data_IF_553144884848
#
_entry.id   IF_553144884848
#
_cell.length_a   1.000
_cell.length_b   1.000
_cell.length_c   1.000
_cell.angle_alpha   90.00
_cell.angle_beta   90.00
_cell.angle_gamma   90.00
#
_symmetry.space_group_name_H-M   'P 1'
#
loop_
_entity.id
_entity.type
_entity.pdbx_description
1 polymer ?
#
# COMPACT_ATOMS: atom_id res chain seq x y z
N UNK A 1 19.44 -15.88 -24.11
CA UNK A 1 19.93 -15.00 -22.89
C UNK A 1 18.91 -14.43 -22.35
N UNK A 2 19.27 -14.93 -20.58
CA UNK A 2 17.88 -14.29 -19.77
C UNK A 2 18.32 -13.11 -19.95
N UNK A 3 16.97 -12.46 -19.99
CA UNK A 3 16.75 -10.61 -20.03
C UNK A 3 17.04 -10.50 -18.67
N UNK A 4 17.72 -9.75 -18.51
CA UNK A 4 18.10 -9.39 -17.10
C UNK A 4 18.33 -7.78 -16.75
N UNK A 5 16.84 -7.18 -16.93
CA UNK A 5 16.67 -5.86 -16.45
C UNK A 5 17.33 -5.39 -15.17
N UNK A 6 17.67 -4.30 -15.13
CA UNK A 6 18.16 -3.30 -13.94
C UNK A 6 17.13 -3.45 -13.02
N UNK A 7 16.83 -3.76 -12.04
CA UNK A 7 15.82 -3.32 -11.10
C UNK A 7 15.64 -2.82 -10.00
N UNK A 8 15.17 -0.99 -9.67
CA UNK A 8 15.30 -0.27 -8.14
C UNK A 8 14.67 -0.19 -7.26
N UNK A 9 15.08 -1.42 -6.31
CA UNK A 9 14.74 -1.05 -5.08
C UNK A 9 14.62 0.24 -4.59
N UNK A 10 13.01 0.88 -3.81
CA UNK A 10 13.61 2.53 -3.13
C UNK A 10 12.67 1.68 -1.73
N UNK A 11 13.98 1.89 -0.74
CA UNK A 11 13.78 2.09 0.74
C UNK A 11 13.60 3.32 1.34
N UNK A 12 12.15 4.17 1.39
CA UNK A 12 12.36 5.08 2.51
C UNK A 12 12.67 4.84 4.00
N UNK A 13 13.50 5.47 4.18
CA UNK A 13 13.93 5.53 5.66
C UNK A 13 14.16 6.50 6.93
N UNK A 14 13.19 6.24 7.60
CA UNK A 14 13.19 7.42 9.46
C UNK A 14 13.01 6.84 10.56
N UNK A 15 14.20 7.09 11.19
CA UNK A 15 14.03 6.51 12.38
C UNK A 15 13.55 4.51 12.78
N UNK A 16 14.10 4.07 11.41
CA UNK A 16 13.86 2.72 11.42
C UNK A 16 14.75 2.15 11.55
N UNK A 17 15.78 2.39 12.39
CA UNK A 17 17.09 1.69 13.04
C UNK A 17 16.96 0.36 13.42
N UNK A 18 15.57 -0.36 14.59
CA UNK A 18 15.54 -1.22 14.54
C UNK A 18 15.20 -2.22 13.93
N UNK A 19 14.57 -1.90 12.94
CA UNK A 19 14.26 -2.99 11.94
C UNK A 19 14.89 -2.97 10.30
N UNK A 20 15.54 -1.90 10.43
CA UNK A 20 16.27 -1.39 9.03
C UNK A 20 17.58 -2.60 8.56
N UNK A 21 18.30 -2.96 9.53
CA UNK A 21 18.78 -4.40 9.03
C UNK A 21 18.38 -5.38 8.72
N UNK A 22 16.92 -5.85 9.10
CA UNK A 22 16.34 -7.31 8.30
C UNK A 22 15.72 -6.56 7.58
N UNK A 23 15.26 -5.60 7.28
CA UNK A 23 14.85 -5.05 5.73
C UNK A 23 15.97 -5.14 5.01
N UNK A 24 17.25 -4.55 5.11
CA UNK A 24 18.03 -4.06 3.92
C UNK A 24 18.89 -5.82 3.94
N UNK A 25 19.19 -6.65 4.50
CA UNK A 25 19.24 -7.89 4.11
C UNK A 25 18.48 -8.82 4.00
N UNK A 26 17.32 -9.04 4.07
CA UNK A 26 16.23 -9.37 2.75
C UNK A 26 16.36 -8.85 1.56
N UNK A 27 16.57 -7.74 1.39
CA UNK A 27 16.80 -7.24 -0.39
C UNK A 27 18.38 -7.48 -0.52
N UNK A 28 19.50 -7.75 -0.17
CA UNK A 28 20.70 -8.37 -0.19
C UNK A 28 20.51 -9.41 -0.77
N UNK A 29 19.69 -10.55 -0.16
CA UNK A 29 19.56 -11.85 -0.10
C UNK A 29 18.52 -12.10 -1.30
N UNK A 30 18.15 -11.49 -2.16
CA UNK A 30 17.12 -11.57 -3.58
C UNK A 30 18.21 -12.57 -4.28
N UNK A 31 17.15 -13.36 -4.89
CA UNK A 31 17.80 -14.30 -5.76
C UNK A 31 18.08 -14.07 -7.10
N UNK A 32 17.30 -12.57 -7.55
CA UNK A 32 17.49 -11.99 -8.76
C UNK A 32 18.46 -10.54 -7.84
N UNK A 33 19.84 -10.54 -8.89
CA UNK A 33 21.23 -9.54 -9.23
C UNK A 33 21.32 -8.35 -9.72
N UNK A 34 20.78 -8.51 -10.68
CA UNK A 34 20.97 -7.30 -11.24
C UNK A 34 19.64 -6.37 -10.50
N UNK A 35 20.22 -5.77 -9.38
CA UNK A 35 19.52 -4.98 -8.68
C UNK A 35 20.25 -3.16 -8.40
N UNK A 36 19.77 -2.24 -8.56
CA UNK A 36 19.82 -0.66 -7.85
C UNK A 36 18.97 -0.65 -6.54
N UNK A 37 19.83 -0.34 -5.61
CA UNK A 37 18.95 -0.15 -4.24
C UNK A 37 18.86 1.09 -3.97
N UNK A 38 18.10 1.66 -3.67
CA UNK A 38 18.04 3.28 -3.44
C UNK A 38 17.29 3.64 -2.08
N UNK A 39 18.64 3.92 -0.64
CA UNK A 39 18.07 4.11 0.62
C UNK A 39 18.23 5.61 1.02
N UNK A 40 16.67 5.79 0.99
CA UNK A 40 16.35 7.50 1.14
C UNK A 40 16.10 7.74 2.68
N UNK A 41 17.64 8.32 3.24
CA UNK A 41 17.19 8.42 4.83
C UNK A 41 16.87 9.71 4.98
N UNK A 42 15.09 10.15 5.44
CA UNK A 42 14.43 10.93 5.53
C UNK A 42 14.68 12.18 6.64
N UNK A 43 15.91 12.46 7.32
CA UNK A 43 16.50 12.81 8.57
C UNK A 43 16.49 12.04 9.37
N UNK A 44 16.64 10.85 9.82
CA UNK A 44 16.84 10.24 10.88
C UNK A 44 17.77 10.83 11.74
N UNK A 45 17.23 10.37 13.38
CA UNK A 45 17.87 10.70 14.69
C UNK A 45 18.37 9.81 15.14
N UNK A 46 17.77 8.36 14.78
CA UNK A 46 18.14 7.19 15.76
C UNK A 46 19.13 6.24 15.56
N UNK A 47 20.32 6.85 14.41
CA UNK A 47 21.56 6.04 14.20
C UNK A 47 21.18 5.27 12.92
N UNK A 48 19.92 5.30 12.37
CA UNK A 48 19.27 4.70 10.76
C UNK A 48 20.70 5.40 10.10
N UNK A 49 20.53 6.65 9.73
CA UNK A 49 21.25 7.34 9.17
C UNK A 49 23.04 6.71 8.67
N UNK A 50 23.36 6.17 10.05
CA UNK A 50 24.81 5.56 9.87
C UNK A 50 24.91 4.00 9.88
N UNK A 51 24.07 3.36 10.11
CA UNK A 51 23.70 2.32 9.28
C UNK A 51 23.58 2.17 8.03
N UNK A 52 22.61 3.09 7.08
CA UNK A 52 22.50 3.16 5.69
C UNK A 52 23.92 3.14 5.07
N UNK A 53 24.76 4.30 5.50
CA UNK A 53 26.00 4.87 5.19
C UNK A 53 26.82 3.78 5.26
N UNK A 54 26.90 2.83 6.34
CA UNK A 54 27.70 1.43 6.54
C UNK A 54 27.32 0.29 5.58
N UNK A 55 25.84 0.09 4.99
CA UNK A 55 25.33 -1.15 3.69
C UNK A 55 25.84 -0.13 2.88
N UNK A 56 26.16 1.06 2.43
CA UNK A 56 26.25 1.45 1.59
C UNK A 56 27.81 1.39 0.91
N UNK A 57 28.96 1.56 1.87
CA UNK A 57 30.09 0.79 1.96
C UNK A 57 30.16 -0.33 1.51
N UNK A 58 29.41 -1.32 1.96
CA UNK A 58 29.84 -2.55 1.92
C UNK A 58 29.08 -3.82 0.75
N UNK A 59 28.46 -3.01 0.47
CA UNK A 59 27.23 -3.85 -1.17
C UNK A 59 27.37 -1.52 -2.80
N UNK A 60 27.93 -2.48 -3.38
CA UNK A 60 27.99 -1.23 -4.64
C UNK A 60 26.37 -1.51 -5.52
N UNK A 61 25.45 -2.16 -5.16
CA UNK A 61 24.34 -1.94 -5.07
C UNK A 61 23.60 -0.80 -4.88
N UNK A 62 23.65 -0.57 -2.96
CA UNK A 62 23.20 0.50 -2.29
C UNK A 62 23.70 1.60 -2.95
N UNK A 63 22.77 2.52 -2.91
CA UNK A 63 23.24 4.35 -3.00
C UNK A 63 22.44 4.40 -1.79
N UNK A 64 22.69 5.83 -1.49
CA UNK A 64 22.24 6.49 -0.33
C UNK A 64 21.81 7.95 -0.69
N UNK A 65 20.66 8.63 -0.53
CA UNK A 65 20.50 9.74 -0.81
C UNK A 65 19.88 10.11 0.90
N UNK A 66 20.25 11.29 1.12
CA UNK A 66 19.96 11.90 2.01
C UNK A 66 18.91 13.07 2.28
N UNK A 67 17.99 13.50 3.31
CA UNK A 67 17.02 14.59 2.97
C UNK A 67 16.83 15.15 4.58
N UNK A 68 16.14 16.40 4.25
CA UNK A 68 15.35 16.65 5.93
C UNK A 68 14.42 16.21 5.86
N UNK A 69 14.05 15.73 7.07
CA UNK A 69 12.19 14.83 6.82
C UNK A 69 11.23 15.54 6.33
N UNK A 70 11.00 14.94 5.02
CA UNK A 70 9.90 16.10 4.21
C UNK A 70 8.57 14.88 4.00
N UNK A 71 8.83 13.78 5.18
CA UNK A 71 7.50 12.22 4.93
C UNK A 71 7.69 11.45 3.76
N UNK A 72 7.13 10.07 4.20
CA UNK A 72 7.34 9.19 3.08
C UNK A 72 7.00 9.25 1.09
N UNK A 73 6.25 10.29 1.45
CA UNK A 73 5.71 10.51 -0.03
C UNK A 73 6.87 11.41 -0.70
N UNK A 74 8.03 12.39 -0.06
CA UNK A 74 8.48 13.02 -0.34
C UNK A 74 10.15 11.55 -0.74
N UNK A 75 10.29 10.95 0.67
CA UNK A 75 11.40 10.30 0.21
C UNK A 75 11.16 9.39 -0.92
N UNK A 76 9.59 8.58 -0.93
CA UNK A 76 9.94 7.43 -2.48
C UNK A 76 10.11 8.55 -3.79
N UNK A 77 9.91 9.90 -3.75
CA UNK A 77 9.48 10.95 -5.00
C UNK A 77 11.29 11.20 -5.13
N UNK A 78 11.62 10.94 -4.03
CA UNK A 78 13.40 11.34 -4.33
C UNK A 78 14.14 9.98 -4.58
N UNK A 79 13.81 9.09 -4.21
CA UNK A 79 14.14 7.50 -5.09
C UNK A 79 14.04 7.79 -6.07
N UNK A 80 12.44 7.99 -6.62
CA UNK A 80 12.06 7.96 -7.79
C UNK A 80 12.80 8.25 -8.78
N UNK A 81 13.81 9.87 -8.53
CA UNK A 81 14.50 10.98 -9.23
C UNK A 81 15.99 10.59 -9.49
N UNK A 82 16.40 9.38 -8.81
CA UNK A 82 17.56 8.73 -8.80
C UNK A 82 17.63 7.24 -9.28
N UNK A 83 16.28 6.32 -9.49
CA UNK A 83 16.34 5.24 -10.32
C UNK A 83 16.69 5.30 -11.65
N UNK A 84 17.36 4.15 -12.00
CA UNK A 84 17.69 4.41 -13.51
C UNK A 84 17.39 2.69 -13.90
N UNK A 85 16.81 1.85 -12.48
CA UNK A 85 16.74 0.46 -13.29
C UNK A 85 14.93 0.71 -14.25
N UNK A 86 15.13 -0.28 -15.05
CA UNK A 86 13.90 -0.35 -16.33
C UNK A 86 12.25 -0.39 -15.33
N UNK A 87 12.50 -0.90 -14.15
CA UNK A 87 11.27 -1.40 -13.08
C UNK A 87 11.85 -1.22 -11.92
N UNK A 88 10.62 -0.64 -11.16
CA UNK A 88 10.78 -0.55 -9.42
C UNK A 88 9.77 -1.28 -8.66
N UNK A 89 10.38 -1.12 -7.74
CA UNK A 89 9.27 -1.53 -6.80
C UNK A 89 9.86 -0.77 -5.20
N UNK A 90 9.04 -1.30 -4.52
CA UNK A 90 9.35 -0.25 -3.30
C UNK A 90 8.86 -1.41 -1.72
N UNK A 91 9.92 -1.38 -0.61
CA UNK A 91 10.28 -1.88 0.09
C UNK A 91 9.89 -0.44 1.73
N UNK A 92 9.16 -1.14 2.40
CA UNK A 92 9.17 -0.09 3.48
C UNK A 92 10.00 -0.34 4.64
N UNK A 93 10.86 0.22 5.21
CA UNK A 93 12.30 -0.03 5.91
C UNK A 93 12.12 -0.42 7.15
N UNK A 94 10.88 -1.18 7.73
CA UNK A 94 10.48 -1.90 9.22
C UNK A 94 9.88 -2.80 8.49
N UNK A 95 9.53 -3.57 7.13
CA UNK A 95 9.50 -4.53 6.42
C UNK A 95 10.87 -5.29 6.00
N UNK A 96 10.03 -6.81 5.27
CA UNK A 96 10.99 -7.42 4.68
C UNK A 96 10.13 -8.36 3.89
N UNK A 97 11.47 -8.77 2.63
CA UNK A 97 10.79 -9.68 1.25
C UNK A 97 11.76 -11.06 1.84
N UNK A 98 10.68 -12.04 1.09
CA UNK A 98 11.32 -13.15 0.70
C UNK A 98 12.11 -13.33 -0.34
N UNK A 99 13.51 -14.37 -0.64
CA UNK A 99 14.13 -14.13 -1.47
C UNK A 99 13.94 -14.42 -3.11
N UNK A 100 12.91 -14.61 -3.02
CA UNK A 100 12.29 -14.82 -4.42
C UNK A 100 11.30 -13.80 -4.98
N UNK A 101 11.33 -12.97 -4.15
CA UNK A 101 10.10 -12.07 -4.61
C UNK A 101 10.35 -11.21 -6.00
N UNK A 102 11.62 -11.21 -6.05
CA UNK A 102 11.79 -9.77 -7.26
C UNK A 102 12.21 -10.63 -8.85
N UNK A 103 12.57 -11.65 -7.94
CA UNK A 103 12.72 -13.19 -9.69
C UNK A 103 12.05 -13.28 -9.84
N UNK A 104 10.55 -13.92 -9.00
CA UNK A 104 9.33 -14.46 -9.46
C UNK A 104 8.52 -13.15 -9.76
N UNK A 105 8.24 -11.93 -9.13
CA UNK A 105 7.37 -10.80 -10.19
C UNK A 105 8.16 -10.90 -11.39
N UNK A 106 9.39 -10.59 -11.12
CA UNK A 106 10.21 -10.51 -13.23
C UNK A 106 10.05 -11.58 -13.90
N UNK A 107 9.80 -12.61 -13.27
CA UNK A 107 9.61 -13.99 -14.42
C UNK A 107 8.16 -14.00 -15.01
N UNK A 108 6.92 -13.70 -13.72
CA UNK A 108 5.79 -13.85 -14.10
C UNK A 108 5.31 -12.36 -15.11
N UNK A 109 6.15 -11.01 -14.72
CA UNK A 109 5.80 -10.46 -16.16
C UNK A 109 6.47 -10.64 -17.04
N UNK A 110 7.51 -11.45 -17.43
CA UNK A 110 8.17 -11.21 -18.72
C UNK A 110 6.92 -12.64 -18.97
N UNK A 111 6.58 -13.36 -18.47
CA UNK A 111 5.97 -14.82 -19.41
C UNK A 111 4.66 -14.44 -19.71
N UNK A 112 3.47 -13.76 -18.74
CA UNK A 112 2.82 -13.21 -18.85
C UNK A 112 2.81 -11.99 -19.83
N UNK A 113 3.58 -11.40 -20.77
CA UNK A 113 3.56 -10.06 -21.05
C UNK A 113 2.91 -9.42 -20.62
N UNK A 114 3.19 -8.94 -19.20
CA UNK A 114 2.56 -8.01 -18.48
C UNK A 114 3.15 -6.61 -18.00
N UNK A 115 2.49 -5.51 -17.65
CA UNK A 115 2.95 -4.15 -18.01
C UNK A 115 3.37 -4.20 -16.46
N UNK A 116 2.53 -4.57 -15.29
CA UNK A 116 2.51 -4.89 -13.91
C UNK A 116 3.00 -5.99 -13.72
N UNK A 117 3.35 -6.57 -12.45
CA UNK A 117 3.46 -7.66 -12.03
C UNK A 117 2.99 -7.61 -10.23
N UNK A 118 2.67 -8.44 -9.11
CA UNK A 118 1.76 -7.92 -8.38
C UNK A 118 1.92 -9.18 -7.34
N UNK A 119 2.67 -9.35 -6.10
CA UNK A 119 1.98 -10.67 -5.68
C UNK A 119 1.43 -10.25 -4.32
N UNK A 120 1.34 -11.04 -3.20
CA UNK A 120 1.11 -11.02 -2.08
C UNK A 120 2.10 -10.97 -0.72
N UNK A 121 1.09 -10.68 0.49
CA UNK A 121 1.94 -10.82 1.46
C UNK A 121 1.63 -11.69 2.68
N UNK A 122 2.37 -11.72 4.08
CA UNK A 122 2.03 -12.45 4.94
C UNK A 122 2.22 -10.77 6.35
N UNK A 123 1.34 -11.48 7.27
CA UNK A 123 1.62 -10.24 8.65
C UNK A 123 2.74 -11.03 9.56
N UNK A 124 3.48 -10.61 9.69
CA UNK A 124 4.39 -10.78 11.27
C UNK A 124 3.94 -10.03 12.48
N UNK A 125 3.33 -10.66 12.97
CA UNK A 125 2.95 -10.15 14.52
C UNK A 125 4.20 -10.38 15.63
N UNK A 126 4.50 -8.72 17.20
CA UNK A 126 5.52 -9.05 17.82
C UNK A 126 4.94 -10.59 18.55
N UNK A 127 4.63 -11.41 19.22
CA UNK A 127 4.18 -12.64 19.28
C UNK A 127 4.94 -13.57 18.35
N UNK A 128 5.28 -13.59 17.02
CA UNK A 128 5.69 -14.17 16.35
C UNK A 128 4.75 -14.88 15.37
N UNK A 129 3.67 -14.40 15.67
CA UNK A 129 2.61 -15.33 15.24
C UNK A 129 2.60 -14.76 13.05
N UNK A 130 2.59 -16.05 12.42
CA UNK A 130 2.39 -15.08 10.93
C UNK A 130 0.84 -15.62 10.64
N UNK A 131 0.42 -14.03 9.59
CA UNK A 131 -0.90 -14.42 9.14
C UNK A 131 -1.08 -14.32 7.65
N UNK A 132 -1.06 -15.60 6.53
CA UNK A 132 -1.36 -14.96 5.33
C UNK A 132 -2.55 -14.58 4.73
N UNK A 133 -2.57 -14.26 3.38
CA UNK A 133 -3.55 -13.82 3.30
C UNK A 133 -4.59 -14.18 1.75
N UNK A 134 -3.45 -15.10 1.15
CA UNK A 134 -3.53 -15.20 0.03
C UNK A 134 -4.12 -16.38 -0.78
N UNK A 135 -3.84 -17.62 0.51
CA UNK A 135 -4.83 -19.26 0.21
C UNK A 135 -5.43 -19.26 -1.04
N UNK A 136 -6.45 -18.49 -1.37
CA UNK A 136 -7.62 -19.02 -2.19
C UNK A 136 -7.75 -18.38 -3.77
N UNK A 137 -6.35 -17.69 -3.18
CA UNK A 137 -6.03 -16.59 -5.10
C UNK A 137 -5.40 -17.46 -6.21
N UNK A 138 -6.16 -17.94 -6.92
CA UNK A 138 -4.69 -18.47 -7.89
C UNK A 138 -4.09 -17.45 -8.62
N UNK A 139 -2.79 -17.63 -9.16
CA UNK A 139 -2.01 -16.99 -10.77
C UNK A 139 -3.39 -16.38 -10.91
N UNK A 140 -3.00 -14.90 -11.68
CA UNK A 140 -4.06 -14.75 -12.42
C UNK A 140 -3.63 -13.53 -13.27
N UNK A 141 -3.84 -12.95 -14.54
CA UNK A 141 -3.92 -12.34 -15.36
C UNK A 141 -4.65 -11.03 -15.29
N UNK A 142 -4.46 -9.92 -15.67
CA UNK A 142 -5.69 -8.80 -15.45
C UNK A 142 -6.00 -8.22 -16.20
N UNK A 143 -7.19 -7.39 -16.91
CA UNK A 143 -7.34 -6.04 -17.61
C UNK A 143 -7.09 -5.16 -16.45
N UNK A 144 -6.71 -3.71 -16.78
CA UNK A 144 -6.49 -2.35 -16.02
C UNK A 144 -7.95 -2.41 -14.93
N UNK A 145 -9.06 -2.88 -15.62
CA UNK A 145 -10.57 -2.74 -15.24
C UNK A 145 -10.87 -4.12 -13.99
N UNK A 146 -10.32 -5.24 -14.17
CA UNK A 146 -10.34 -6.08 -13.31
C UNK A 146 -9.20 -5.98 -12.15
N UNK A 147 -8.06 -5.47 -12.47
CA UNK A 147 -7.38 -5.02 -11.65
C UNK A 147 -7.90 -3.80 -10.54
N UNK A 148 -8.23 -2.63 -11.43
CA UNK A 148 -9.00 -1.89 -10.33
C UNK A 148 -10.05 -2.28 -9.10
N UNK A 149 -10.89 -3.48 -9.84
CA UNK A 149 -11.90 -4.11 -9.08
C UNK A 149 -11.30 -4.82 -8.29
N UNK A 150 -10.65 -5.35 -8.37
CA UNK A 150 -9.61 -6.38 -6.85
C UNK A 150 -8.97 -5.40 -6.21
N UNK A 151 -8.47 -4.81 -6.68
CA UNK A 151 -7.44 -3.46 -5.43
C UNK A 151 -8.86 -3.09 -4.62
N UNK A 152 -9.47 -2.28 -5.72
CA UNK A 152 -10.90 -1.76 -4.72
C UNK A 152 -11.62 -2.16 -3.61
N UNK A 153 -11.53 -4.05 -3.70
CA UNK A 153 -12.60 -4.97 -3.12
C UNK A 153 -11.39 -5.63 -2.12
N UNK A 154 -9.99 -5.47 -2.31
CA UNK A 154 -8.79 -6.34 -1.41
C UNK A 154 -8.69 -7.41 -1.40
N UNK A 155 -9.06 -8.02 -3.09
CA UNK A 155 -9.16 -9.34 -3.21
C UNK A 155 -7.97 -10.25 -4.35
N UNK A 156 -7.03 -10.81 -3.25
CA UNK A 156 -5.85 -10.81 -3.30
C UNK A 156 -4.37 -9.48 -3.11
N UNK A 157 -4.78 -8.58 -3.63
CA UNK A 157 -3.87 -7.64 -3.09
C UNK A 157 -4.63 -5.95 -2.96
N UNK A 158 -3.84 -5.79 -2.65
CA UNK A 158 -4.23 -4.02 -1.73
C UNK A 158 -3.57 -2.83 -2.51
N UNK A 159 -4.06 -1.63 -2.09
CA UNK A 159 -4.24 -0.36 -3.00
C UNK A 159 -2.23 0.11 -2.53
N UNK A 160 -1.90 -0.52 -1.38
CA UNK A 160 -0.22 -0.37 -1.35
C UNK A 160 0.96 -0.41 -2.41
N UNK A 161 1.65 0.59 -2.48
CA UNK A 161 2.41 0.39 -3.64
C UNK A 161 3.60 -0.79 -3.61
N UNK A 162 3.92 -0.74 -2.19
CA UNK A 162 4.22 -2.23 -2.02
C UNK A 162 4.36 -3.35 -2.73
N UNK A 163 5.04 -4.71 -2.68
CA UNK A 163 4.44 -5.57 -3.57
C UNK A 163 4.47 -5.93 -4.91
N UNK A 164 4.55 -4.72 -5.45
CA UNK A 164 4.49 -4.85 -6.91
C UNK A 164 5.70 -3.95 -7.90
N UNK A 165 5.91 -4.63 -8.84
CA UNK A 165 6.98 -4.45 -9.81
C UNK A 165 6.24 -3.61 -10.95
N UNK A 166 7.29 -2.15 -10.90
CA UNK A 166 6.24 -1.39 -12.08
C UNK A 166 7.38 -0.49 -12.75
N UNK A 167 6.99 -0.85 -14.23
CA UNK A 167 7.74 -0.15 -15.19
C UNK A 167 8.15 1.49 -14.55
N UNK A 168 9.48 1.67 -14.69
CA UNK A 168 9.73 3.21 -14.29
C UNK A 168 9.24 4.53 -14.89
N UNK A 169 9.04 3.78 -16.41
CA UNK A 169 8.32 5.18 -16.81
C UNK A 169 6.82 5.81 -16.58
N UNK A 170 6.42 4.78 -16.00
CA UNK A 170 4.77 5.25 -15.10
C UNK A 170 5.18 6.39 -14.29
N UNK A 171 5.97 6.70 -13.80
CA UNK A 171 6.69 7.69 -13.05
C UNK A 171 7.20 9.21 -13.40
N UNK A 172 6.68 9.04 -14.80
CA UNK A 172 7.81 10.50 -15.51
C UNK A 172 6.30 11.10 -14.96
N UNK A 173 5.05 11.27 -15.14
CA UNK A 173 3.51 12.23 -15.07
C UNK A 173 3.26 11.95 -13.26
N UNK A 174 3.68 11.12 -12.74
CA UNK A 174 2.70 10.12 -11.35
C UNK A 174 3.59 10.29 -10.14
N UNK A 175 3.14 10.63 -9.53
CA UNK A 175 4.15 11.71 -8.05
C UNK A 175 3.14 10.98 -7.03
N UNK A 176 4.11 10.21 -5.96
CA UNK A 176 3.41 10.65 -4.63
C UNK A 176 3.14 11.61 -3.67
N UNK A 177 1.81 12.09 -3.37
CA UNK A 177 1.03 13.17 -3.13
C UNK A 177 1.73 13.84 -1.69
N UNK A 178 2.66 14.70 -2.05
CA UNK A 178 3.65 15.49 -0.44
C UNK A 178 2.35 15.98 0.91
N UNK A 179 3.15 15.99 1.73
CA UNK A 179 2.34 16.28 2.84
C UNK A 179 0.96 15.74 3.01
N UNK A 180 0.90 14.10 2.38
CA UNK A 180 -0.27 13.10 2.65
C UNK A 180 -0.13 12.23 3.41
N UNK A 181 -1.43 11.76 4.32
CA UNK A 181 -1.19 10.50 4.67
C UNK A 181 -1.90 9.84 3.69
N UNK A 182 -1.81 8.65 3.71
CA UNK A 182 -2.43 7.42 2.65
C UNK A 182 -2.03 7.68 0.99
N UNK A 183 -1.01 8.37 1.11
CA UNK A 183 -0.30 8.41 -0.34
C UNK A 183 -0.49 7.27 -1.01
N UNK A 184 -0.24 6.45 -0.90
CA UNK A 184 -0.46 4.91 -1.59
C UNK A 184 -2.46 4.90 -2.43
N UNK A 185 -3.32 5.11 -1.56
CA UNK A 185 -4.20 5.71 -2.23
C UNK A 185 -4.77 6.75 -3.32
N UNK A 186 -3.54 7.71 -3.47
CA UNK A 186 -3.23 8.82 -4.03
C UNK A 186 -2.80 8.39 -5.35
N UNK A 187 -2.01 7.53 -5.48
CA UNK A 187 -0.84 6.68 -6.35
C UNK A 187 -1.05 5.79 -7.03
N UNK A 188 -1.42 4.68 -6.35
CA UNK A 188 -1.52 3.28 -6.89
C UNK A 188 -2.67 3.57 -7.92
N UNK A 189 -3.39 3.58 -7.95
CA UNK A 189 -4.12 3.27 -9.05
C UNK A 189 -4.12 3.93 -10.38
N UNK A 190 -3.41 5.20 -10.07
CA UNK A 190 -3.17 5.55 -11.52
C UNK A 190 -1.99 5.01 -12.32
N UNK A 191 -1.42 4.38 -11.71
CA UNK A 191 0.15 3.66 -12.36
C UNK A 191 -0.65 2.41 -12.59
N UNK A 192 -1.89 1.77 -12.16
CA UNK A 192 -2.66 0.38 -12.61
C UNK A 192 -3.56 0.78 -13.83
N UNK A 193 -3.99 2.45 -13.48
CA UNK A 193 -4.59 2.87 -15.12
C UNK A 193 -3.53 3.18 -16.54
N UNK A 194 -2.21 3.01 -16.18
CA UNK A 194 -1.51 3.40 -17.25
C UNK A 194 -1.76 1.67 -17.88
N UNK A 195 -1.36 0.85 -16.99
CA UNK A 195 -1.31 -0.32 -17.38
C UNK A 195 -2.46 -0.80 -17.97
N UNK A 196 -2.07 -2.32 -19.15
CA UNK A 196 -3.09 -2.61 -20.09
C UNK A 196 -3.22 -4.27 -19.41
N UNK A 197 -2.40 -5.00 -18.96
CA UNK A 197 -2.17 -5.97 -18.51
C UNK A 197 -1.34 -6.09 -17.37
N UNK A 198 -2.00 -6.70 -15.61
CA UNK A 198 -1.56 -6.89 -14.64
C UNK A 198 -1.27 -8.12 -14.20
N UNK A 199 -0.19 -8.88 -14.05
CA UNK A 199 -0.36 -10.35 -13.25
C UNK A 199 -0.39 -10.14 -11.97
N UNK A 200 -1.12 -10.76 -11.57
CA UNK A 200 -0.75 -11.43 -9.94
C UNK A 200 -0.19 -12.87 -9.40
N UNK A 201 0.33 -12.99 -8.66
CA UNK A 201 1.13 -14.25 -8.54
C UNK A 201 0.63 -14.11 -6.82
N UNK A 202 0.00 -15.38 -6.28
CA UNK A 202 -0.75 -15.31 -5.15
C UNK A 202 0.66 -15.91 -3.90
N UNK A 203 1.89 -15.87 -4.52
CA UNK A 203 2.92 -15.95 -3.14
C UNK A 203 2.88 -14.66 -2.26
N UNK A 204 2.80 -15.08 -1.21
CA UNK A 204 3.07 -14.35 0.08
C UNK A 204 4.65 -13.54 0.57
N UNK A 205 4.99 -13.20 -0.66
CA UNK A 205 6.89 -12.75 -0.44
C UNK A 205 6.76 -11.77 0.01
N UNK A 206 5.34 -10.65 0.27
CA UNK A 206 5.82 -9.42 1.11
C UNK A 206 6.24 -10.00 2.84
N UNK A 207 6.74 -9.53 3.79
CA UNK A 207 6.36 -9.81 4.79
C UNK A 207 6.29 -8.23 5.95
N UNK A 208 4.69 -7.83 5.67
CA UNK A 208 4.51 -6.79 7.13
C UNK A 208 4.63 -7.31 7.88
N UNK A 209 5.50 -6.20 8.57
CA UNK A 209 5.55 -6.26 10.03
C UNK A 209 5.06 -5.72 11.15
N UNK A 210 4.19 -5.71 11.86
CA UNK A 210 3.56 -5.29 12.83
C UNK A 210 4.53 -4.86 13.90
N UNK A 211 3.96 -3.44 14.50
CA UNK A 211 5.07 -3.27 15.59
C UNK A 211 4.16 -1.78 16.38
N UNK A 212 4.09 -1.83 17.97
CA UNK A 212 3.24 -0.92 18.36
C UNK A 212 3.73 0.83 18.14
N UNK A 213 4.94 1.16 17.33
CA UNK A 213 5.16 2.55 16.22
C UNK A 213 4.62 2.82 15.59
N UNK A 214 3.39 1.47 14.45
CA UNK A 214 3.17 1.83 13.49
C UNK A 214 2.40 3.22 13.18
N UNK A 215 2.24 4.18 12.26
CA UNK A 215 1.45 5.18 12.01
C UNK A 215 -0.26 4.71 12.03
N UNK A 216 -0.15 3.73 11.68
CA UNK A 216 -1.83 3.27 11.92
C UNK A 216 -2.20 2.79 13.50
N UNK A 217 -1.77 3.09 14.22
CA UNK A 217 -2.26 2.71 15.41
C UNK A 217 -1.82 4.05 16.46
N UNK A 218 -1.20 5.01 15.56
CA UNK A 218 -1.13 6.49 16.19
C UNK A 218 -2.26 7.04 16.55
N UNK A 219 -2.96 7.66 18.09
CA UNK A 219 -3.58 8.68 17.96
C UNK A 219 -4.68 9.41 16.93
N UNK A 220 -5.54 9.64 17.08
CA UNK A 220 -6.55 10.73 15.74
C UNK A 220 -5.88 11.88 15.44
N UNK A 221 -5.46 11.89 14.51
CA UNK A 221 -4.99 13.25 13.78
C UNK A 221 -5.47 13.38 12.46
N UNK A 222 -5.59 14.71 12.48
CA UNK A 222 -6.86 15.78 11.13
C UNK A 222 -6.47 15.28 9.86
N UNK A 223 -5.05 14.67 9.84
CA UNK A 223 -4.44 14.50 8.48
C UNK A 223 -5.02 12.83 7.97
N UNK A 224 -5.70 12.26 9.19
CA UNK A 224 -6.23 11.05 8.77
C UNK A 224 -7.64 11.28 7.71
N UNK A 225 -7.72 12.15 7.52
CA UNK A 225 -8.98 12.34 6.59
C UNK A 225 -8.57 12.77 5.44
N UNK A 226 -7.13 12.49 4.86
CA UNK A 226 -6.74 12.54 3.59
C UNK A 226 -7.11 11.41 3.05
N UNK A 227 -7.64 10.18 3.56
CA UNK A 227 -7.82 8.72 3.36
C UNK A 227 -9.48 9.01 2.77
N UNK A 228 -10.62 10.00 3.13
CA UNK A 228 -11.52 10.04 2.47
C UNK A 228 -11.51 11.03 1.33
N UNK A 229 -10.74 12.08 1.20
CA UNK A 229 -10.29 12.57 0.06
C UNK A 229 -9.65 12.21 -1.06
N UNK A 230 -8.59 11.44 -0.83
CA UNK A 230 -7.84 10.42 -1.93
C UNK A 230 -8.46 9.42 -2.26
N UNK A 231 -9.44 8.92 -1.43
CA UNK A 231 -10.43 7.91 -1.97
C UNK A 231 -11.48 8.32 -2.91
N UNK A 232 -11.67 9.66 -2.61
CA UNK A 232 -13.03 10.29 -3.44
C UNK A 232 -12.46 10.34 -4.49
N UNK A 233 -11.18 11.49 -5.01
CA UNK A 233 -10.29 11.18 -6.15
C UNK A 233 -10.40 10.31 -6.58
N UNK A 234 -9.65 9.22 -6.26
CA UNK A 234 -9.57 8.33 -7.01
C UNK A 234 -10.55 7.13 -7.29
N UNK A 235 -11.76 7.07 -6.58
CA UNK A 235 -13.00 7.02 -6.77
C UNK A 235 -13.70 7.56 -8.69
N UNK A 236 -13.24 9.11 -8.33
CA UNK A 236 -13.80 10.01 -9.42
C UNK A 236 -13.22 9.75 -11.06
N UNK A 237 -12.09 9.67 -10.32
CA UNK A 237 -10.89 9.40 -11.46
C UNK A 237 -11.19 7.82 -12.04
N UNK A 238 -11.39 6.81 -11.69
CA UNK A 238 -11.83 5.49 -11.73
C UNK A 238 -13.21 5.65 -12.41
N UNK A 239 -14.04 6.37 -11.91
CA UNK A 239 -15.29 5.87 -12.63
C UNK A 239 -15.70 6.98 -13.75
N UNK A 240 -14.65 7.78 -14.17
CA UNK A 240 -14.78 9.08 -15.60
C UNK A 240 -13.99 7.54 -16.73
N UNK A 241 -13.44 6.64 -16.34
CA UNK A 241 -12.63 5.99 -17.51
C UNK A 241 -13.62 4.55 -17.36
N UNK A 242 -13.63 4.10 -16.00
CA UNK A 242 -14.27 2.64 -15.78
C UNK A 242 -15.54 2.65 -14.91
N UNK A 243 -17.08 3.36 -16.07
CA UNK A 243 -18.29 3.66 -15.36
C UNK A 243 -18.79 2.43 -14.92
N UNK A 244 -18.25 1.52 -15.30
CA UNK A 244 -19.08 -0.34 -14.39
C UNK A 244 -18.25 -0.62 -13.56
N UNK A 245 -17.68 0.11 -12.94
CA UNK A 245 -17.12 -0.25 -11.30
C UNK A 245 -17.34 0.82 -10.08
N UNK A 246 -18.46 1.51 -10.84
CA UNK A 246 -19.38 2.51 -10.01
C UNK A 246 -19.84 1.99 -8.06
N UNK A 247 -20.50 0.75 -8.75
CA UNK A 247 -21.23 -0.39 -7.19
C UNK A 247 -19.63 -0.14 -6.74
N UNK A 248 -18.46 -0.70 -7.01
CA UNK A 248 -17.33 -1.21 -6.28
C UNK A 248 -16.27 0.76 -5.61
N UNK A 249 -16.87 1.59 -6.56
CA UNK A 249 -15.81 2.43 -5.75
C UNK A 249 -16.74 3.11 -4.52
N UNK A 250 -18.68 3.41 -5.11
CA UNK A 250 -18.94 3.67 -4.37
C UNK A 250 -19.18 3.10 -2.67
N UNK A 251 -18.98 1.40 -2.67
CA UNK A 251 -18.58 0.84 -1.70
C UNK A 251 -17.11 1.34 -1.20
N UNK A 252 -16.18 1.75 -1.67
CA UNK A 252 -14.70 1.96 -1.57
C UNK A 252 -14.66 3.16 -0.38
N UNK A 253 -15.61 4.45 -1.43
CA UNK A 253 -16.34 5.77 -0.45
C UNK A 253 -16.73 5.48 1.03
N UNK A 254 -17.67 4.67 0.94
CA UNK A 254 -18.17 3.82 2.17
C UNK A 254 -17.12 3.04 3.91
N UNK A 255 -16.26 2.30 2.86
CA UNK A 255 -15.33 1.92 3.90
C UNK A 255 -14.30 2.86 4.36
N UNK A 256 -14.45 3.77 3.55
CA UNK A 256 -13.12 5.17 4.14
C UNK A 256 -13.30 5.48 4.78
N UNK A 257 -14.72 5.60 4.95
CA UNK A 257 -15.90 6.50 6.08
C UNK A 257 -15.72 6.11 7.01
N UNK A 258 -15.91 4.13 7.06
CA UNK A 258 -15.95 3.60 8.12
C UNK A 258 -14.67 3.83 8.93
N UNK A 259 -13.56 3.55 8.48
CA UNK A 259 -11.99 3.82 8.62
C UNK A 259 -12.04 4.82 9.50
N UNK A 260 -12.30 5.56 9.03
CA UNK A 260 -12.65 7.34 9.99
C UNK A 260 -13.08 7.02 11.38
N UNK A 261 -14.50 6.34 10.84
CA UNK A 261 -15.67 6.46 11.69
C UNK A 261 -14.92 5.84 13.29
N UNK A 262 -14.24 4.89 12.85
CA UNK A 262 -13.07 4.02 13.69
C UNK A 262 -12.73 4.72 14.76
N UNK A 263 -12.06 5.88 14.24
CA UNK A 263 -10.86 6.18 15.33
C UNK A 263 -11.09 8.08 15.96
N UNK A 264 -11.99 8.67 14.84
CA UNK A 264 -12.43 9.80 15.30
C UNK A 264 -13.06 10.19 16.39
N UNK A 265 -12.66 11.07 17.68
CA UNK A 265 -13.21 11.58 18.28
C UNK A 265 -14.60 11.36 18.50
N UNK A 266 -15.73 11.18 19.29
CA UNK A 266 -17.33 11.22 19.18
C UNK A 266 -17.78 12.42 18.82
N UNK A 267 -17.25 14.03 19.88
CA UNK A 267 -17.34 14.91 20.24
C UNK A 267 -16.60 15.74 18.54
N UNK A 268 -16.08 15.26 17.49
CA UNK A 268 -15.49 15.69 16.49
C UNK A 268 -16.70 16.05 15.60
N UNK A 269 -16.52 17.41 15.11
CA UNK A 269 -17.42 18.22 14.24
C UNK A 269 -17.38 17.30 12.78
N UNK A 270 -16.71 16.23 12.53
CA UNK A 270 -16.75 15.78 11.23
C UNK A 270 -17.56 14.30 11.69
N UNK A 271 -17.49 14.39 12.90
CA UNK A 271 -18.23 12.95 13.08
C UNK A 271 -19.61 12.78 12.60
N UNK A 272 -20.28 14.41 12.65
CA UNK A 272 -21.30 14.33 12.24
C UNK A 272 -21.44 14.26 10.64
N UNK A 273 -20.88 14.82 10.09
CA UNK A 273 -20.96 14.74 8.73
C UNK A 273 -20.43 13.34 7.89
N UNK A 274 -19.89 12.19 8.67
CA UNK A 274 -19.37 11.19 8.22
C UNK A 274 -20.39 10.75 8.07
N UNK A 275 -21.46 10.27 9.32
CA UNK A 275 -22.25 9.48 9.89
C UNK A 275 -23.57 10.24 8.52
N UNK A 276 -23.65 11.83 8.46
CA UNK A 276 -24.69 12.04 7.35
C UNK A 276 -24.76 11.71 6.07
N UNK A 277 -22.99 11.74 5.70
CA UNK A 277 -22.70 10.95 4.11
C UNK A 277 -23.36 9.40 4.43
N UNK A 278 -23.22 8.73 5.50
CA UNK A 278 -23.20 7.13 5.27
C UNK A 278 -24.87 7.43 5.24
N UNK A 279 -25.55 7.77 5.78
CA UNK A 279 -27.18 8.12 6.05
C UNK A 279 -27.27 8.13 4.17
N UNK A 280 -27.19 9.68 3.80
CA UNK A 280 -27.67 9.86 2.74
C UNK A 280 -27.13 8.85 1.44
N UNK A 281 -25.96 8.26 1.38
CA UNK A 281 -25.76 7.46 0.42
C UNK A 281 -25.59 5.77 0.86
N UNK A 282 -26.36 5.38 2.09
CA UNK A 282 -26.88 4.07 2.37
C UNK A 282 -27.38 2.61 1.24
N UNK A 283 -27.67 3.37 0.06
CA UNK A 283 -28.17 2.16 -0.96
C UNK A 283 -26.62 1.92 -1.17
N UNK A 284 -25.91 2.57 -1.54
CA UNK A 284 -24.15 1.99 -1.59
C UNK A 284 -24.11 1.08 -1.53
N UNK A 285 -24.42 0.34 -0.29
CA UNK A 285 -24.45 -0.72 0.77
C UNK A 285 -25.47 -1.16 0.62
N UNK A 286 -26.83 -0.93 1.28
CA UNK A 286 -28.14 -1.78 1.45
C UNK A 286 -28.65 -2.43 -0.09
N UNK A 287 -28.36 -1.75 -1.87
CA UNK A 287 -29.00 -2.61 -2.71
C UNK A 287 -27.70 -2.83 -3.83
N UNK A 288 -26.89 -2.57 -3.13
CA UNK A 288 -25.66 -3.38 -3.57
C UNK A 288 -25.59 -5.32 -3.19
N UNK A 289 -25.85 -6.25 -3.57
CA UNK A 289 -26.22 -7.79 -3.75
C UNK A 289 -24.97 -7.89 -3.46
N UNK A 290 -24.10 -7.30 -4.06
CA UNK A 290 -22.41 -8.34 -3.92
C UNK A 290 -21.83 -7.49 -2.27
N UNK A 291 -22.24 -6.04 -1.62
CA UNK A 291 -21.88 -5.74 -0.28
C UNK A 291 -21.56 -6.89 0.60
N UNK A 292 -20.01 -7.25 1.26
CA UNK A 292 -20.03 -7.95 2.47
C UNK A 292 -21.41 -7.61 2.92
N UNK A 293 -21.46 -9.08 4.35
CA UNK A 293 -22.40 -8.92 5.55
C UNK A 293 -21.50 -7.78 6.87
N UNK A 294 -20.50 -7.97 6.21
CA UNK A 294 -19.35 -6.69 7.46
C UNK A 294 -19.86 -5.53 7.01
N UNK A 295 -19.86 -5.16 5.84
CA UNK A 295 -20.27 -3.29 5.52
C UNK A 295 -21.71 -2.94 5.59
N UNK A 296 -22.40 -4.52 5.64
CA UNK A 296 -23.75 -4.30 5.66
C UNK A 296 -24.25 -3.76 7.62
N UNK A 297 -23.82 -4.77 8.08
CA UNK A 297 -23.70 -4.57 9.69
C UNK A 297 -22.96 -3.13 10.27
N UNK A 298 -21.89 -2.92 9.62
CA UNK A 298 -20.47 -1.82 9.89
C UNK A 298 -21.88 -0.16 9.64
N UNK A 299 -22.33 -0.44 8.67
CA UNK A 299 -23.69 0.50 8.52
C UNK A 299 -24.81 0.45 9.14
N UNK A 300 -25.05 -0.46 9.51
CA UNK A 300 -26.22 -0.30 10.67
C UNK A 300 -26.04 -0.04 12.23
N UNK A 301 -24.36 -0.23 12.11
CA UNK A 301 -23.98 0.21 13.82
C UNK A 301 -23.64 1.82 13.61
N UNK A 302 -23.27 1.88 12.46
CA UNK A 302 -22.60 3.27 12.55
C UNK A 302 -23.69 4.34 12.11
N UNK A 303 -24.89 4.16 11.71
CA UNK A 303 -26.11 4.58 11.78
C UNK A 303 -27.06 4.94 13.10
N UNK A 304 -26.91 3.59 13.39
CA UNK A 304 -27.68 3.52 15.21
C UNK A 304 -26.84 4.51 16.30
N UNK A 305 -25.65 4.46 16.24
CA UNK A 305 -25.23 5.23 17.32
C UNK A 305 -23.11 5.02 16.75
N UNK A 306 -22.69 6.33 16.20
CA UNK A 306 -20.90 6.32 16.05
C UNK A 306 -20.18 5.28 17.33
N UNK A 307 -20.97 5.88 18.44
CA UNK A 307 -20.12 4.77 19.82
C UNK A 307 -20.65 3.30 19.64
N UNK A 308 -21.89 2.68 19.41
CA UNK A 308 -21.90 1.29 18.99
C UNK A 308 -20.84 0.67 18.21
N UNK A 309 -20.86 1.72 16.82
CA UNK A 309 -20.25 1.56 16.20
C UNK A 309 -18.39 1.19 16.60
N UNK A 310 -18.11 2.40 17.32
CA UNK A 310 -16.19 1.96 17.68
C UNK A 310 -16.26 0.50 18.74
N UNK A 311 -17.24 1.17 19.54
CA UNK A 311 -16.75 -0.44 20.32
C UNK A 311 -17.23 -1.47 19.65
N UNK A 312 -18.02 -1.96 18.87
CA UNK A 312 -17.90 -3.16 18.21
C UNK A 312 -16.57 -3.15 17.75
N UNK A 313 -15.97 -2.46 16.65
CA UNK A 313 -15.06 -2.50 16.18
C UNK A 313 -13.51 -2.60 17.46
N UNK A 314 -13.32 -2.47 18.51
CA UNK A 314 -12.59 -2.19 19.33
C UNK A 314 -12.72 -3.94 19.95
N UNK A 315 -13.93 -4.59 19.99
CA UNK A 315 -14.09 -5.81 20.52
C UNK A 315 -13.51 -6.65 19.32
N UNK A 316 -13.50 -5.62 18.06
CA UNK A 316 -13.17 -7.30 17.00
C UNK A 316 -11.68 -7.17 17.45
N UNK A 317 -10.93 -6.02 17.41
CA UNK A 317 -9.73 -6.11 17.42
C UNK A 317 -8.69 -6.75 18.25
N UNK A 318 -9.46 -7.09 19.40
CA UNK A 318 -8.81 -7.59 20.22
C UNK A 318 -8.64 -9.18 20.20
N UNK A 319 -9.27 -10.03 19.53
CA UNK A 319 -9.91 -11.56 18.96
C UNK A 319 -8.86 -11.67 17.22
#
# INVERSE_FOLDING_TARGET
>A
MTNTSLITIIVPVYNAKKYLHDCIESILSQTYHNLEIILIDDGSTDGSEKLVNDYAKSDKRIKVVHQKNMGLSSARNTGLKHATGKYITFVDSDDRIEPNMIEDLFNALIDSQADIAICSFKELYPNGKIKGLSHNYPKQVFTTEQALANMLQENGFMVSTTMKLFPTNYFKGIKFPVDKLHEDVGTTYKLIMEAKKIVFIPNEYYVYVHHNNSIINQTFDERKFDLIKLTDQMCDDINQQYPDLKDITNERRMRARFSILRQIPLNHPKTKEIVDYLKTHQEFITDNKKASKTDKLALKLALTSPRLFQTAYKLKSKF
#
